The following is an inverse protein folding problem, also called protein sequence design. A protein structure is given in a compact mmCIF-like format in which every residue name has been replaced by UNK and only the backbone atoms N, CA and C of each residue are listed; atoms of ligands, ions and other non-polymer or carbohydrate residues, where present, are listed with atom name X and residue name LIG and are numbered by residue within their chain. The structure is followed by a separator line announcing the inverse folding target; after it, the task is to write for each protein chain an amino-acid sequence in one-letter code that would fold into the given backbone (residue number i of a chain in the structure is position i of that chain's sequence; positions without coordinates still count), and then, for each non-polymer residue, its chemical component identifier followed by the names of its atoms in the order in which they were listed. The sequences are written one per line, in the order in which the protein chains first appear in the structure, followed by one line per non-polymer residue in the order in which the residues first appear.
data_IF_511791922720
#
_entry.id   IF_511791922720
#
_cell.length_a   1.000
_cell.length_b   1.000
_cell.length_c   1.000
_cell.angle_alpha   90.00
_cell.angle_beta   90.00
_cell.angle_gamma   90.00
#
_symmetry.space_group_name_H-M   'P 1'
#
loop_
_entity.id
_entity.type
_entity.pdbx_description
1 polymer ?
#
# COMPACT_ATOMS: atom_id res chain seq x y z
N UNK A 1 -5.48 6.23 -13.38
CA UNK A 1 -5.89 6.61 -12.25
C UNK A 1 -7.69 6.52 -12.22
N UNK A 2 -8.02 7.02 -13.02
CA UNK A 2 -9.45 7.69 -13.33
C UNK A 2 -10.39 6.00 -13.34
N UNK A 3 -10.19 4.61 -13.60
CA UNK A 3 -10.70 3.78 -13.97
C UNK A 3 -10.90 3.41 -12.27
N UNK A 4 -9.38 3.46 -11.28
CA UNK A 4 -9.35 2.86 -10.16
C UNK A 4 -10.78 3.53 -8.99
N UNK A 5 -10.64 5.06 -9.30
CA UNK A 5 -11.13 5.97 -8.65
C UNK A 5 -13.16 5.61 -9.11
N UNK A 6 -13.19 5.62 -10.25
CA UNK A 6 -14.81 5.40 -10.54
C UNK A 6 -15.27 3.92 -9.99
N UNK A 7 -14.67 2.73 -10.18
CA UNK A 7 -14.81 1.52 -9.31
C UNK A 7 -14.62 1.45 -8.08
N UNK A 8 -14.15 2.42 -7.28
CA UNK A 8 -13.58 2.54 -5.88
C UNK A 8 -15.26 3.45 -5.58
N UNK A 9 -15.57 4.60 -6.40
CA UNK A 9 -16.55 5.31 -5.69
C UNK A 9 -18.19 4.83 -5.89
N UNK A 10 -17.93 3.80 -7.08
CA UNK A 10 -19.22 2.69 -7.12
C UNK A 10 -18.98 1.56 -6.08
N UNK A 11 -17.87 1.10 -5.68
CA UNK A 11 -17.82 0.44 -4.19
C UNK A 11 -18.09 1.16 -2.79
N UNK A 12 -17.67 2.38 -2.92
CA UNK A 12 -18.08 3.01 -1.55
C UNK A 12 -19.61 3.26 -1.72
N UNK A 13 -20.34 3.64 -2.95
CA UNK A 13 -22.02 3.59 -2.56
C UNK A 13 -22.86 2.21 -2.47
N UNK A 14 -22.32 1.05 -3.23
CA UNK A 14 -22.63 0.19 -3.04
C UNK A 14 -22.51 -0.49 -1.50
N UNK A 15 -21.37 -0.16 -1.04
CA UNK A 15 -21.04 -0.73 0.76
C UNK A 15 -22.41 0.12 1.19
N UNK A 16 -22.62 1.04 0.96
CA UNK A 16 -23.16 2.67 1.58
C UNK A 16 -24.84 1.72 1.98
N UNK A 17 -25.42 1.38 0.56
CA UNK A 17 -26.56 0.96 0.26
C UNK A 17 -26.42 -0.39 0.90
N UNK A 18 -25.76 -1.59 1.36
CA UNK A 18 -25.52 -2.44 2.35
C UNK A 18 -25.36 -1.75 3.57
N UNK A 19 -25.49 -0.65 3.92
CA UNK A 19 -25.37 -0.10 5.77
C UNK A 19 -23.76 -0.37 6.26
N UNK A 20 -22.91 -0.70 5.25
CA UNK A 20 -21.23 -0.80 5.58
C UNK A 20 -20.59 0.59 5.29
N UNK A 21 -20.68 2.17 5.51
CA UNK A 21 -20.04 2.93 4.66
C UNK A 21 -18.63 2.34 5.01
N UNK A 22 -17.71 2.69 4.28
CA UNK A 22 -16.32 2.57 4.85
C UNK A 22 -15.18 4.00 5.08
N UNK A 23 -14.77 3.66 5.94
CA UNK A 23 -13.58 4.97 6.38
C UNK A 23 -13.46 5.20 5.05
N UNK A 24 -13.89 6.55 5.22
CA UNK A 24 -13.22 7.80 4.53
C UNK A 24 -12.03 9.14 4.74
N UNK A 25 -11.00 9.22 4.35
CA UNK A 25 -10.74 8.97 2.70
C UNK A 25 -10.10 7.79 2.85
N UNK A 26 -10.33 7.41 1.77
CA UNK A 26 -9.68 5.88 1.62
C UNK A 26 -8.22 6.11 0.66
N UNK A 27 -7.13 5.47 1.09
CA UNK A 27 -5.72 5.98 0.77
C UNK A 27 -5.47 5.31 -0.34
N UNK A 28 -5.65 5.71 -1.48
CA UNK A 28 -4.78 5.24 -3.20
C UNK A 28 -3.53 5.64 -2.86
N UNK A 29 -2.74 4.81 -3.27
CA UNK A 29 -1.07 4.44 -3.46
C UNK A 29 -0.79 4.64 -4.86
N UNK A 30 0.17 5.43 -5.56
CA UNK A 30 0.82 5.16 -6.77
C UNK A 30 2.24 5.35 -6.79
N UNK A 31 3.08 4.66 -7.49
CA UNK A 31 3.95 5.00 -7.79
C UNK A 31 4.89 6.04 -8.76
N UNK A 32 3.94 6.88 -9.38
CA UNK A 32 3.93 7.61 -10.32
C UNK A 32 3.43 9.29 -9.41
N UNK A 33 4.77 9.86 -8.99
CA UNK A 33 4.91 11.38 -8.70
C UNK A 33 4.56 12.37 -9.27
N UNK A 34 4.43 12.20 -10.69
CA UNK A 34 4.19 12.74 -11.80
C UNK A 34 2.41 12.82 -11.99
N UNK A 35 1.54 11.28 -11.92
CA UNK A 35 0.45 11.07 -11.47
C UNK A 35 -0.34 11.87 -10.36
N UNK A 36 0.37 11.45 -9.37
CA UNK A 36 -0.04 12.24 -7.65
C UNK A 36 0.10 13.80 -8.25
N UNK A 37 0.75 14.17 -8.50
CA UNK A 37 1.10 15.98 -8.88
C UNK A 37 0.02 16.28 -9.66
N UNK A 38 -0.22 15.68 -10.58
CA UNK A 38 -1.09 16.07 -11.54
C UNK A 38 -2.67 15.85 -11.36
N UNK A 39 -2.72 14.85 -10.42
CA UNK A 39 -4.10 14.64 -9.83
C UNK A 39 -4.34 15.64 -8.64
N UNK A 40 -3.21 16.21 -7.77
CA UNK A 40 -3.33 17.26 -7.01
C UNK A 40 -3.17 18.79 -7.42
N UNK A 41 -2.71 19.44 -8.15
CA UNK A 41 -2.33 20.26 -8.62
C UNK A 41 -3.15 20.75 -9.86
N UNK A 42 -3.56 22.00 -10.28
CA UNK A 42 -4.10 22.43 -11.28
C UNK A 42 -3.15 23.20 -12.54
N UNK A 43 -1.98 23.19 -11.69
CA UNK A 43 -1.10 24.24 -12.22
C UNK A 43 0.14 23.61 -13.31
N UNK A 44 -0.75 22.83 -14.30
CA UNK A 44 -0.21 22.35 -15.72
C UNK A 44 -1.15 23.06 -16.86
N UNK A 45 -1.20 24.06 -17.02
CA UNK A 45 -2.20 24.41 -18.36
C UNK A 45 -1.29 24.24 -19.71
N UNK A 46 -1.83 23.94 -20.52
CA UNK A 46 -2.01 23.88 -22.00
C UNK A 46 -1.54 22.99 -22.80
N UNK A 47 -1.91 21.96 -23.34
CA UNK A 47 -2.24 21.40 -24.58
C UNK A 47 -2.28 19.87 -24.38
N UNK A 48 -3.32 19.40 -23.76
CA UNK A 48 -4.36 18.02 -23.56
C UNK A 48 -5.43 17.92 -23.91
N UNK A 49 -6.13 18.17 -24.73
CA UNK A 49 -7.75 18.59 -24.41
C UNK A 49 -8.45 17.09 -24.07
N UNK A 50 -7.78 15.74 -23.93
CA UNK A 50 -8.31 14.61 -23.66
C UNK A 50 -7.78 14.12 -22.14
N UNK A 51 -6.79 14.74 -21.74
CA UNK A 51 -6.13 14.19 -20.30
C UNK A 51 -7.26 14.49 -19.28
N UNK A 52 -7.45 16.04 -19.61
CA UNK A 52 -8.70 16.87 -18.26
C UNK A 52 -9.42 16.56 -17.92
N UNK A 53 -10.26 15.60 -18.53
CA UNK A 53 -11.51 15.17 -17.91
C UNK A 53 -11.48 14.32 -17.05
N UNK A 54 -10.25 12.98 -17.37
CA UNK A 54 -9.51 12.01 -16.33
C UNK A 54 -9.39 12.79 -15.25
N UNK A 55 -8.36 13.70 -15.10
CA UNK A 55 -7.75 14.51 -13.91
C UNK A 55 -8.90 14.91 -13.28
N UNK A 56 -9.96 15.83 -13.65
CA UNK A 56 -11.22 16.79 -13.30
C UNK A 56 -11.47 15.77 -12.06
N UNK A 57 -12.44 14.72 -12.84
CA UNK A 57 -13.05 13.28 -12.29
C UNK A 57 -11.77 13.25 -11.17
N UNK A 58 -10.39 12.66 -11.03
CA UNK A 58 -10.05 12.04 -10.20
C UNK A 58 -9.93 12.99 -9.00
N UNK A 59 -9.54 14.70 -9.33
CA UNK A 59 -9.10 15.29 -8.56
C UNK A 59 -10.78 16.10 -7.90
N UNK A 60 -11.81 16.17 -8.59
CA UNK A 60 -13.15 15.77 -7.69
C UNK A 60 -13.31 15.31 -6.69
N UNK A 61 -12.91 13.73 -7.00
CA UNK A 61 -12.86 12.70 -5.76
C UNK A 61 -11.83 13.03 -4.45
N UNK A 62 -10.70 13.63 -5.09
CA UNK A 62 -9.80 13.91 -3.96
C UNK A 62 -10.33 15.14 -3.06
N UNK A 63 -11.03 16.17 -4.11
CA UNK A 63 -11.36 17.31 -3.32
C UNK A 63 -12.53 17.36 -2.68
N UNK A 64 -13.35 16.23 -2.90
CA UNK A 64 -14.81 15.60 -1.71
C UNK A 64 -14.65 14.72 -0.91
N UNK A 65 -12.88 14.62 -0.67
CA UNK A 65 -12.21 13.58 0.70
C UNK A 65 -12.69 12.16 0.46
N UNK A 66 -13.13 12.08 -0.63
CA UNK A 66 -13.90 10.42 -0.99
C UNK A 66 -12.13 9.26 -0.95
N UNK A 67 -11.26 10.10 -1.58
CA UNK A 67 -10.00 9.49 -1.61
C UNK A 67 -8.58 10.01 -0.99
N UNK A 68 -7.66 9.68 -0.41
CA UNK A 68 -6.01 10.15 -0.10
C UNK A 68 -5.17 9.32 -1.10
N UNK A 69 -3.98 10.53 -1.81
CA UNK A 69 -2.94 10.31 -2.31
C UNK A 69 -1.67 10.17 -2.21
N UNK A 70 -1.46 9.08 -1.79
CA UNK A 70 -0.04 9.08 -1.73
C UNK A 70 1.04 8.32 -2.64
N UNK A 71 2.15 9.04 -2.67
CA UNK A 71 3.34 8.06 -3.21
C UNK A 71 4.22 6.58 -2.69
N UNK A 72 3.91 6.03 -2.92
CA UNK A 72 4.45 4.39 -2.46
C UNK A 72 5.41 3.98 -3.56
N UNK A 73 6.96 3.83 -3.39
CA UNK A 73 7.48 3.49 -4.23
C UNK A 73 7.83 1.84 -4.47
N UNK A 74 8.12 1.49 -5.99
CA UNK A 74 7.77 0.50 -6.59
C UNK A 74 8.31 -0.52 -5.82
N UNK A 75 9.42 -0.23 -4.76
CA UNK A 75 10.19 -1.64 -4.24
C UNK A 75 9.00 -1.72 -3.21
N UNK A 76 7.59 -1.18 -2.52
CA UNK A 76 6.94 -1.73 -2.13
C UNK A 76 5.69 -1.41 -2.40
N UNK A 77 5.49 -1.64 -3.62
CA UNK A 77 4.25 -1.73 -4.07
C UNK A 77 3.59 -3.14 -4.50
N UNK A 78 3.17 -3.49 -3.55
CA UNK A 78 2.45 -5.04 -4.04
C UNK A 78 2.36 -5.23 -5.06
N UNK A 79 1.05 -4.23 -5.43
CA UNK A 79 0.32 -4.46 -6.81
C UNK A 79 1.19 -4.48 -8.12
N UNK A 80 2.54 -4.44 -8.00
CA UNK A 80 3.82 -4.99 -9.15
C UNK A 80 4.08 -6.33 -9.17
N UNK A 81 3.85 -6.86 -8.05
CA UNK A 81 3.67 -8.62 -7.76
C UNK A 81 2.61 -9.09 -9.08
N UNK A 82 1.93 -8.19 -9.30
CA UNK A 82 0.71 -8.95 -10.29
C UNK A 82 0.28 -8.33 -11.57
N UNK A 83 1.43 -7.34 -11.95
CA UNK A 83 1.33 -6.85 -13.03
C UNK A 83 2.75 -6.50 -13.56
N UNK A 84 3.71 -6.60 -13.24
CA UNK A 84 5.23 -6.71 -13.77
C UNK A 84 5.96 -7.99 -13.52
N UNK A 85 6.70 -8.28 -14.61
CA UNK A 85 7.88 -9.31 -14.38
C UNK A 85 8.68 -8.79 -13.22
N UNK A 86 8.98 -8.85 -11.99
CA UNK A 86 9.98 -8.50 -11.37
C UNK A 86 11.56 -9.03 -11.15
N UNK A 87 12.29 -8.87 -10.60
CA UNK A 87 13.33 -9.67 -10.58
C UNK A 87 13.17 -10.72 -9.24
N UNK A 88 13.65 -11.84 -8.93
CA UNK A 88 13.21 -12.88 -7.51
C UNK A 88 14.28 -11.76 -6.41
N UNK A 89 14.59 -11.17 -6.64
CA UNK A 89 14.84 -10.59 -5.09
C UNK A 89 14.18 -9.40 -5.18
N UNK A 90 13.53 -8.48 -5.31
CA UNK A 90 12.25 -8.13 -5.40
C UNK A 90 10.81 -8.72 -4.36
N UNK A 91 10.92 -9.28 -5.88
CA UNK A 91 9.79 -10.57 -6.06
C UNK A 91 9.76 -11.52 -4.24
N UNK A 92 10.89 -11.69 -3.83
CA UNK A 92 10.32 -12.66 -2.81
C UNK A 92 10.50 -11.15 -1.40
N UNK A 93 11.12 -10.24 -1.92
CA UNK A 93 10.87 -9.05 -0.86
C UNK A 93 9.44 -8.78 -0.73
N UNK A 94 8.60 -8.99 -1.62
CA UNK A 94 7.50 -8.41 -2.00
C UNK A 94 6.34 -9.86 -1.39
N UNK A 95 6.26 -11.36 -1.70
CA UNK A 95 6.21 -11.87 -1.07
C UNK A 95 5.82 -11.81 0.71
N UNK A 96 7.33 -11.91 1.17
CA UNK A 96 7.35 -11.32 2.14
C UNK A 96 6.41 -10.25 2.91
N UNK A 97 6.14 -9.74 2.31
CA UNK A 97 5.29 -8.22 2.48
C UNK A 97 3.80 -8.60 2.64
N UNK A 98 3.35 -9.95 1.37
CA UNK A 98 2.33 -10.39 1.54
C UNK A 98 1.81 -11.10 2.18
N UNK A 99 3.32 -11.90 3.31
CA UNK A 99 2.71 -12.72 4.28
C UNK A 99 2.87 -14.26 3.46
N UNK A 100 3.30 -14.22 2.63
CA UNK A 100 3.53 -15.35 1.90
C UNK A 100 4.89 -16.03 2.49
N UNK A 101 4.96 -16.62 2.96
CA UNK A 101 6.15 -17.56 3.67
C UNK A 101 5.93 -18.67 3.08
N UNK A 102 7.14 -19.14 2.79
CA UNK A 102 7.60 -20.56 2.14
C UNK A 102 7.60 -21.53 3.50
N UNK A 103 7.38 -22.41 2.68
CA UNK A 103 6.83 -23.43 3.59
C UNK A 103 8.03 -24.31 3.99
N UNK A 104 8.52 -24.38 5.50
CA UNK A 104 9.79 -25.74 5.38
C UNK A 104 9.46 -26.68 4.40
N UNK A 105 9.42 -26.76 2.97
CA UNK A 105 9.60 -27.90 2.64
C UNK A 105 10.57 -29.41 2.97
N UNK A 106 10.08 -29.99 3.61
CA UNK A 106 10.80 -31.14 4.60
C UNK A 106 10.66 -32.53 3.65
N UNK A 107 10.91 -31.75 2.20
CA UNK A 107 11.55 -32.96 1.27
C UNK A 107 11.89 -31.97 0.15
N UNK A 108 13.23 -31.60 0.09
CA UNK A 108 14.02 -32.09 -0.92
C UNK A 108 15.78 -31.67 -0.11
N UNK A 109 16.77 -32.37 -0.39
CA UNK A 109 18.14 -32.10 0.15
C UNK A 109 18.46 -31.20 0.18
N UNK A 110 19.41 -31.01 0.84
CA UNK A 110 20.40 -29.33 1.05
C UNK A 110 20.80 -28.90 -0.39
N UNK A 111 20.70 -27.59 -0.18
CA UNK A 111 21.62 -27.02 -0.61
C UNK A 111 21.74 -25.10 0.26
N UNK A 112 22.93 -25.37 0.79
CA UNK A 112 23.43 -24.49 1.79
C UNK A 112 22.96 -23.01 2.27
N UNK A 113 21.81 -22.88 3.02
CA UNK A 113 21.09 -22.03 3.58
C UNK A 113 22.33 -20.61 4.17
N UNK A 114 22.71 -19.69 3.72
CA UNK A 114 23.63 -18.38 4.40
C UNK A 114 23.02 -18.28 5.57
N UNK A 115 23.80 -18.59 6.30
CA UNK A 115 23.52 -18.14 8.18
C UNK A 115 23.34 -16.64 8.05
N UNK A 116 21.86 -15.53 7.62
CA UNK A 116 21.98 -14.53 8.12
C UNK A 116 22.58 -14.59 9.94
N UNK A 117 22.99 -14.14 10.20
CA UNK A 117 23.45 -14.02 11.84
C UNK A 117 23.34 -12.48 12.05
N UNK A 118 22.11 -12.49 12.18
CA UNK A 118 21.99 -10.88 12.97
C UNK A 118 20.39 -10.39 13.49
N UNK A 119 19.76 -11.64 14.49
CA UNK A 119 18.66 -10.95 15.50
C UNK A 119 19.07 -11.70 17.00
N UNK A 120 19.69 -10.91 17.06
CA UNK A 120 19.97 -11.24 18.85
C UNK A 120 18.79 -10.65 19.87
N UNK A 121 17.83 -11.78 19.90
CA UNK A 121 17.27 -11.79 21.33
C UNK A 121 17.32 -10.50 21.59
N UNK A 122 15.77 -10.85 22.76
CA UNK A 122 16.14 -9.89 23.66
C UNK A 122 14.25 -10.22 24.06
N UNK A 123 13.32 -10.84 23.79
CA UNK A 123 12.09 -11.22 24.80
C UNK A 123 12.87 -11.66 26.25
N UNK A 124 12.10 -10.32 27.33
CA UNK A 124 11.25 -10.45 28.21
C UNK A 124 11.31 -11.83 29.52
N UNK A 125 12.07 -11.07 30.76
CA UNK A 125 10.97 -11.52 31.46
C UNK A 125 11.72 -10.54 32.65
N UNK A 126 11.50 -9.87 33.56
CA UNK A 126 11.24 -9.86 35.07
C UNK A 126 10.60 -8.88 35.75
N UNK A 127 9.42 -9.43 36.56
CA UNK A 127 8.72 -8.77 37.34
C UNK A 127 8.00 -7.87 37.46
N UNK A 128 6.77 -8.40 37.54
CA UNK A 128 5.26 -8.03 38.27
C UNK A 128 6.17 -7.69 39.87
N UNK A 129 5.45 -6.37 40.11
CA UNK A 129 5.37 -5.99 42.01
C UNK A 129 6.28 -4.96 42.34
N UNK A 130 5.81 -3.74 42.57
CA UNK A 130 5.63 -2.80 43.93
C UNK A 130 5.46 -1.19 43.11
N UNK A 131 3.82 -1.29 43.30
CA UNK A 131 3.25 -0.85 44.46
C UNK A 131 4.18 0.52 45.59
N UNK A 132 3.52 1.08 45.33
CA UNK A 132 3.80 2.26 46.25
C UNK A 132 4.83 3.48 46.50
N UNK A 133 4.35 4.82 46.21
CA UNK A 133 4.56 6.03 47.57
C UNK A 133 5.53 6.83 47.01
N UNK A 134 5.66 7.94 46.94
CA UNK A 134 5.51 9.39 47.50
C UNK A 134 6.41 9.65 47.76
N UNK A 135 7.43 10.93 47.73
CA UNK A 135 8.45 11.18 48.31
C UNK A 135 8.36 12.79 47.47
#
# INVERSE_FOLDING_TARGET
MRRVVTELTWLVRLLSDLSLPPALPISLHSDGQATIHIAKNPVFHERTKHVDLDCHFVRQQYLTGLISLSFLPSSSQVADLFTKPIPGTSHHFLLNKLGVRSSPSNLRGGDGFIKDSSMKKLEDDDFVTKKNEKG
#
